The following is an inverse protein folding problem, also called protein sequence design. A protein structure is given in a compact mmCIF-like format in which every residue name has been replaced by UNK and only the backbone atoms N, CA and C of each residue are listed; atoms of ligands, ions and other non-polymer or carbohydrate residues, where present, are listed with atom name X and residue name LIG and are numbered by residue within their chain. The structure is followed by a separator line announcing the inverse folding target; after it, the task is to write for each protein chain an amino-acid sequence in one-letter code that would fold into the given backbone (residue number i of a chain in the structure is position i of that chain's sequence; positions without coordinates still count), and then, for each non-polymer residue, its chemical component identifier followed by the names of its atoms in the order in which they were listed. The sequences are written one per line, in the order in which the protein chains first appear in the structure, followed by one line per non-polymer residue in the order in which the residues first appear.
data_IF_332658330791
#
_entry.id   IF_332658330791
#
_cell.length_a   1.000
_cell.length_b   1.000
_cell.length_c   1.000
_cell.angle_alpha   90.00
_cell.angle_beta   90.00
_cell.angle_gamma   90.00
#
_symmetry.space_group_name_H-M   'P 1'
#
loop_
_entity.id
_entity.type
_entity.pdbx_description
1 polymer ?
#
# COMPACT_ATOMS: atom_id res chain seq x y z
N UNK A 1 -55.90 44.58 8.69
CA UNK A 1 -54.76 44.78 8.00
C UNK A 1 -54.12 43.70 7.87
N UNK A 2 -53.81 43.25 6.16
CA UNK A 2 -53.00 42.20 6.01
C UNK A 2 -51.89 42.05 6.23
N UNK A 3 -51.59 40.70 6.80
CA UNK A 3 -50.33 40.33 7.18
C UNK A 3 -49.85 39.30 5.86
N UNK A 4 -49.53 39.20 4.64
CA UNK A 4 -49.02 38.10 3.82
C UNK A 4 -47.56 37.65 4.51
N UNK A 5 -47.30 36.68 4.94
CA UNK A 5 -45.82 35.81 5.11
C UNK A 5 -46.10 34.77 4.02
N UNK A 6 -44.42 35.00 3.07
CA UNK A 6 -44.15 34.81 2.06
C UNK A 6 -43.78 32.94 2.52
N UNK A 7 -43.93 32.46 1.93
CA UNK A 7 -43.38 31.07 1.75
C UNK A 7 -42.30 30.91 0.51
N UNK A 8 -40.81 31.04 1.91
CA UNK A 8 -40.09 30.76 0.86
C UNK A 8 -39.40 29.31 1.11
N UNK A 9 -39.55 28.84 -0.53
CA UNK A 9 -39.60 27.47 -1.12
C UNK A 9 -37.74 27.25 -1.38
N UNK A 10 -37.38 26.96 -0.74
CA UNK A 10 -35.62 26.51 -0.46
C UNK A 10 -36.14 25.81 -1.60
N UNK A 11 -35.89 25.62 -3.20
CA UNK A 11 -35.66 24.66 -3.76
C UNK A 11 -33.89 24.25 -3.65
N UNK A 12 -34.07 22.78 -2.68
CA UNK A 12 -33.02 21.98 -2.74
C UNK A 12 -32.31 21.52 -4.16
N UNK A 13 -31.43 22.46 -4.61
CA UNK A 13 -30.52 21.72 -5.32
C UNK A 13 -29.80 20.89 -5.33
N UNK A 14 -30.29 19.49 -5.20
CA UNK A 14 -29.80 18.33 -5.19
C UNK A 14 -29.14 18.49 -6.37
N UNK A 15 -28.42 18.37 -6.94
CA UNK A 15 -26.80 18.35 -7.44
C UNK A 15 -26.65 16.77 -7.59
N UNK A 16 -27.62 16.31 -8.42
CA UNK A 16 -26.60 14.86 -9.03
C UNK A 16 -25.48 15.23 -9.41
N UNK A 17 -24.48 14.55 -8.66
CA UNK A 17 -23.09 14.74 -9.50
C UNK A 17 -23.15 13.47 -10.53
N UNK A 18 -23.38 13.48 -11.53
CA UNK A 18 -23.48 12.27 -12.66
C UNK A 18 -22.01 12.27 -12.43
N UNK A 19 -21.88 11.15 -11.85
CA UNK A 19 -20.65 10.23 -12.19
C UNK A 19 -20.55 10.12 -13.45
N UNK A 20 -19.43 10.99 -14.12
CA UNK A 20 -18.84 11.35 -15.41
C UNK A 20 -17.75 10.15 -15.03
N UNK A 21 -17.25 8.84 -15.88
CA UNK A 21 -16.61 8.31 -16.05
C UNK A 21 -15.52 9.30 -16.50
N UNK A 22 -14.02 8.75 -15.41
CA UNK A 22 -13.25 9.59 -16.34
C UNK A 22 -12.69 9.39 -17.97
N UNK A 23 -12.32 9.91 -18.33
CA UNK A 23 -11.16 9.54 -19.49
C UNK A 23 -9.91 9.04 -18.64
N UNK A 24 -9.51 8.01 -20.01
CA UNK A 24 -8.35 7.11 -19.75
C UNK A 24 -6.98 7.62 -19.18
N UNK A 25 -6.87 9.16 -19.33
CA UNK A 25 -5.44 9.87 -19.36
C UNK A 25 -6.19 10.22 -17.67
N UNK A 26 -7.68 11.04 -17.11
CA UNK A 26 -7.90 11.01 -15.47
C UNK A 26 -7.67 9.72 -14.88
N UNK A 27 -8.37 8.68 -15.37
CA UNK A 27 -8.25 7.42 -14.60
C UNK A 27 -6.49 7.14 -13.97
N UNK A 28 -5.53 7.23 -15.20
CA UNK A 28 -4.45 7.34 -15.02
C UNK A 28 -3.41 8.00 -14.21
N UNK A 29 -3.63 9.49 -14.43
CA UNK A 29 -3.55 10.70 -13.05
C UNK A 29 -3.81 10.28 -11.84
N UNK A 30 -5.56 9.81 -11.60
CA UNK A 30 -5.46 9.82 -10.23
C UNK A 30 -4.87 8.27 -9.93
N UNK A 31 -4.91 7.49 -10.62
CA UNK A 31 -4.22 6.04 -10.24
C UNK A 31 -2.58 6.05 -9.70
N UNK A 32 -1.79 7.08 -10.34
CA UNK A 32 -0.92 7.87 -10.19
C UNK A 32 -0.17 8.57 -8.52
N UNK A 33 -1.34 9.27 -8.29
CA UNK A 33 -1.67 9.79 -7.36
C UNK A 33 -1.45 8.56 -6.12
N UNK A 34 -2.43 7.39 -6.49
CA UNK A 34 -2.26 6.18 -5.78
C UNK A 34 -0.72 5.56 -5.28
N UNK A 35 -0.11 6.03 -6.62
CA UNK A 35 1.09 4.93 -6.82
C UNK A 35 2.06 6.03 -5.74
N UNK A 36 2.29 7.01 -5.75
CA UNK A 36 2.85 7.95 -4.68
C UNK A 36 2.82 8.33 -3.68
N UNK A 37 1.49 7.70 -2.90
CA UNK A 37 0.54 7.91 -1.63
C UNK A 37 1.11 6.41 -1.28
N UNK A 38 0.77 5.43 -2.08
CA UNK A 38 1.58 3.80 -1.27
C UNK A 38 2.86 4.18 -1.06
N UNK A 39 3.91 4.68 -2.35
CA UNK A 39 4.89 4.59 -2.10
C UNK A 39 5.91 5.54 -1.53
N UNK A 40 5.12 6.89 -0.67
CA UNK A 40 5.61 7.11 0.28
C UNK A 40 5.20 6.32 2.23
N UNK A 41 4.27 5.17 1.89
CA UNK A 41 4.50 4.96 3.03
C UNK A 41 5.72 3.69 3.31
N UNK A 42 5.91 3.50 2.56
CA UNK A 42 7.14 2.10 2.24
C UNK A 42 8.67 3.09 2.55
N UNK A 43 8.93 3.95 3.38
CA UNK A 43 10.30 4.64 3.26
C UNK A 43 11.58 3.36 3.72
N UNK A 44 12.20 3.78 3.71
CA UNK A 44 13.61 3.15 3.61
C UNK A 44 14.20 3.49 4.78
N UNK A 45 13.80 2.50 5.86
CA UNK A 45 14.37 2.54 7.33
C UNK A 45 15.76 2.39 7.40
N UNK A 46 16.33 3.23 8.36
CA UNK A 46 17.82 3.22 8.94
C UNK A 46 18.29 2.57 9.92
N UNK A 47 17.67 1.70 10.30
CA UNK A 47 17.92 0.64 11.50
C UNK A 47 16.84 0.72 12.68
N UNK A 48 15.79 0.05 12.25
CA UNK A 48 14.72 0.60 13.54
C UNK A 48 15.31 -0.75 14.72
N UNK A 49 15.68 -0.46 16.07
CA UNK A 49 15.99 -1.30 16.99
C UNK A 49 14.54 -1.27 17.91
N UNK A 50 14.36 -2.48 18.25
CA UNK A 50 13.23 -3.17 18.48
C UNK A 50 13.21 -4.24 19.62
N UNK A 51 12.93 -4.60 20.40
CA UNK A 51 13.21 -5.94 21.52
C UNK A 51 11.81 -7.16 20.95
N UNK A 52 12.62 -8.11 20.75
CA UNK A 52 11.34 -9.28 20.04
C UNK A 52 11.22 -10.28 21.40
N UNK A 53 10.25 -10.67 21.02
CA UNK A 53 9.33 -11.33 22.51
C UNK A 53 10.13 -12.46 22.93
N UNK A 54 11.14 -13.03 22.27
CA UNK A 54 12.04 -14.02 22.97
C UNK A 54 12.93 -13.19 23.83
N UNK A 55 13.00 -12.06 24.12
CA UNK A 55 13.75 -11.45 24.76
C UNK A 55 15.16 -10.49 24.27
N UNK A 56 15.30 -11.13 22.96
CA UNK A 56 16.90 -10.76 22.34
C UNK A 56 16.22 -9.44 21.80
N UNK A 57 17.53 -8.43 21.80
CA UNK A 57 17.26 -7.19 20.56
C UNK A 57 17.50 -7.27 19.12
N UNK A 58 16.70 -6.85 18.49
CA UNK A 58 17.13 -6.73 16.68
C UNK A 58 16.87 -5.56 16.25
N UNK A 59 17.90 -5.28 15.46
CA UNK A 59 17.93 -4.18 13.91
C UNK A 59 17.11 -4.99 13.16
N UNK A 60 16.87 -3.63 12.37
CA UNK A 60 15.95 -4.32 11.37
C UNK A 60 15.92 -3.12 10.39
N UNK A 61 16.33 -3.13 9.08
CA UNK A 61 15.96 -1.63 7.78
C UNK A 61 15.38 -2.01 6.67
N UNK A 62 14.49 -1.84 6.09
CA UNK A 62 14.03 -1.73 4.93
C UNK A 62 15.17 -1.51 3.57
N UNK A 63 15.91 -1.85 2.69
CA UNK A 63 16.70 -1.33 1.66
C UNK A 63 15.74 -1.98 0.01
N UNK A 64 16.65 -1.03 -0.81
CA UNK A 64 15.92 -1.09 -1.90
C UNK A 64 15.00 -1.66 -2.28
N UNK A 65 14.40 -0.62 -2.07
CA UNK A 65 12.66 -0.21 -2.52
C UNK A 65 12.59 -0.19 -3.79
N UNK A 66 11.77 -0.48 -4.53
CA UNK A 66 11.54 -0.37 -5.94
C UNK A 66 10.22 -0.48 -6.58
N UNK A 67 9.57 0.48 -7.16
CA UNK A 67 8.39 0.63 -7.34
C UNK A 67 8.08 0.63 -8.47
N UNK A 68 6.67 -0.34 -9.21
CA UNK A 68 6.84 -0.53 -10.79
C UNK A 68 4.90 -0.40 -10.74
N UNK A 69 4.14 0.05 -11.52
CA UNK A 69 2.46 0.12 -11.90
C UNK A 69 2.15 -0.30 -13.42
N UNK A 70 1.17 -0.56 -13.33
CA UNK A 70 0.50 -0.67 -14.53
C UNK A 70 -0.93 -0.53 -14.60
N UNK A 71 -1.57 -0.04 -15.74
CA UNK A 71 -3.10 0.17 -15.59
C UNK A 71 -3.41 -0.16 -16.76
N UNK A 72 -4.39 -1.09 -17.04
CA UNK A 72 -4.93 -1.88 -18.22
C UNK A 72 -6.26 -2.02 -18.31
N UNK A 73 -7.49 -1.80 -19.72
CA UNK A 73 -8.18 -1.78 -19.96
C UNK A 73 -8.95 -3.00 -19.54
N UNK A 74 -10.36 -3.46 -19.26
CA UNK A 74 -11.33 -4.91 -19.37
C UNK A 74 -12.39 -5.03 -19.79
N UNK A 75 -12.73 -5.92 -20.23
CA UNK A 75 -13.99 -5.97 -20.74
C UNK A 75 -14.77 -5.68 -19.99
N UNK A 76 -14.81 -5.44 -18.77
CA UNK A 76 -16.16 -5.18 -17.54
C UNK A 76 -16.49 -3.57 -17.50
N UNK A 77 -18.00 -3.66 -18.21
CA UNK A 77 -18.39 -2.35 -17.66
C UNK A 77 -18.53 -2.07 -16.30
N UNK A 78 -18.22 -2.93 -15.36
CA UNK A 78 -18.35 -2.08 -14.11
C UNK A 78 -16.74 -2.14 -13.78
N UNK A 79 -15.87 -2.71 -13.93
CA UNK A 79 -14.38 -2.27 -13.78
C UNK A 79 -13.94 -2.03 -15.20
N UNK A 80 -13.77 -0.74 -15.91
CA UNK A 80 -13.25 -0.92 -17.27
C UNK A 80 -11.46 -0.98 -17.27
N UNK A 81 -11.44 -0.04 -16.12
CA UNK A 81 -10.29 -0.24 -15.71
C UNK A 81 -9.35 -1.40 -14.11
N UNK A 82 -8.52 -1.42 -14.42
CA UNK A 82 -7.53 -2.25 -13.63
C UNK A 82 -6.40 -2.05 -13.46
N UNK A 83 -5.66 -1.63 -12.27
CA UNK A 83 -4.20 -1.48 -11.73
C UNK A 83 -3.63 -2.21 -10.73
N UNK A 84 -2.02 -2.32 -11.04
CA UNK A 84 -1.54 -2.90 -10.22
C UNK A 84 0.00 -1.99 -9.49
N UNK A 85 -0.23 -1.90 -8.74
CA UNK A 85 1.13 -1.80 -8.04
C UNK A 85 1.81 -2.64 -7.20
N UNK A 86 3.26 -2.76 -7.91
CA UNK A 86 4.39 -3.65 -7.47
C UNK A 86 5.27 -2.99 -6.43
N UNK A 87 5.53 -3.25 -5.77
CA UNK A 87 6.50 -2.80 -4.18
C UNK A 87 7.32 -3.61 -3.77
N UNK A 88 8.40 -3.41 -4.14
CA UNK A 88 9.36 -4.90 -4.01
C UNK A 88 11.12 -4.48 -3.02
N UNK A 89 11.28 -4.68 -1.56
CA UNK A 89 12.04 -4.15 -1.20
C UNK A 89 12.90 -5.67 -0.22
N UNK A 90 13.84 -5.44 0.20
CA UNK A 90 14.92 -6.08 1.01
C UNK A 90 14.84 -5.59 2.28
N UNK A 91 13.96 -6.43 3.44
CA UNK A 91 14.56 -6.65 4.63
C UNK A 91 15.67 -7.67 5.58
N UNK A 92 16.26 -6.24 5.84
CA UNK A 92 17.70 -6.67 6.74
C UNK A 92 17.37 -6.65 8.12
N UNK A 93 18.09 -7.76 8.80
CA UNK A 93 18.15 -7.72 10.67
C UNK A 93 19.37 -8.96 10.70
N UNK A 94 19.67 -8.31 11.96
CA UNK A 94 20.48 -8.73 13.20
C UNK A 94 19.90 -8.43 14.56
N UNK A 95 20.40 -9.79 15.07
CA UNK A 95 19.75 -10.07 16.75
C UNK A 95 21.26 -9.48 18.10
N UNK A 96 21.16 -9.10 18.86
CA UNK A 96 21.94 -9.10 20.05
C UNK A 96 21.51 -8.94 21.10
N UNK A 97 22.32 -8.84 22.35
CA UNK A 97 21.67 -9.29 23.68
C UNK A 97 21.18 -8.08 24.81
N UNK A 98 21.99 -7.16 24.19
CA UNK A 98 21.31 -5.64 24.68
C UNK A 98 20.63 -4.89 23.37
N UNK A 99 20.18 -3.65 24.11
CA UNK A 99 19.81 -2.07 22.87
C UNK A 99 20.91 -1.79 22.47
N UNK A 100 21.99 -1.34 22.92
CA UNK A 100 23.27 -1.36 22.66
C UNK A 100 23.85 -1.38 21.63
N UNK A 101 23.85 -2.96 21.74
CA UNK A 101 24.50 -3.73 21.12
C UNK A 101 24.19 -3.87 19.61
N UNK A 102 22.51 -3.87 19.53
CA UNK A 102 21.56 -3.49 18.34
C UNK A 102 21.91 -2.99 17.58
N UNK A 103 21.67 -1.62 18.56
CA UNK A 103 21.98 -0.15 17.96
C UNK A 103 23.68 0.00 17.53
N UNK A 104 24.72 -0.59 17.40
CA UNK A 104 25.97 -0.89 17.09
C UNK A 104 25.85 -1.87 15.68
N UNK A 105 24.78 -2.40 15.52
CA UNK A 105 24.97 -3.42 14.21
C UNK A 105 24.93 -3.14 13.14
N UNK A 106 25.98 -3.36 12.43
CA UNK A 106 26.04 -3.14 10.64
C UNK A 106 25.03 -3.89 9.82
N UNK A 107 23.72 -3.66 9.26
CA UNK A 107 23.35 -4.13 8.50
C UNK A 107 24.01 -4.86 7.14
N UNK A 108 24.19 -5.80 6.83
CA UNK A 108 24.70 -6.35 5.30
C UNK A 108 23.92 -6.78 4.49
N UNK A 109 23.33 -6.02 3.38
CA UNK A 109 22.37 -6.13 2.05
C UNK A 109 23.08 -7.89 1.92
N UNK A 110 24.26 -8.24 1.81
CA UNK A 110 24.60 -9.73 1.45
C UNK A 110 24.39 -10.55 2.60
N UNK A 111 23.92 -10.11 4.01
CA UNK A 111 23.62 -11.42 4.87
C UNK A 111 22.80 -11.85 5.05
N UNK A 112 22.09 -12.56 6.46
CA UNK A 112 20.25 -12.80 6.68
C UNK A 112 19.46 -11.75 5.69
N UNK A 113 18.94 -11.87 4.73
CA UNK A 113 18.09 -11.33 4.48
C UNK A 113 16.49 -11.29 4.05
N UNK A 114 15.63 -10.92 3.60
CA UNK A 114 14.12 -10.97 3.61
C UNK A 114 13.82 -10.14 2.26
N UNK A 115 13.88 -10.83 0.63
CA UNK A 115 13.13 -10.47 -0.16
C UNK A 115 11.57 -10.10 -0.38
N UNK A 116 10.92 -9.24 -0.75
CA UNK A 116 9.40 -9.25 -0.36
C UNK A 116 9.25 -8.24 -1.70
N UNK A 117 7.74 -8.44 -2.30
CA UNK A 117 7.45 -8.19 -3.09
C UNK A 117 5.60 -8.30 -2.77
N UNK A 118 5.19 -7.08 -2.40
CA UNK A 118 3.74 -6.67 -2.47
C UNK A 118 3.27 -6.50 -3.72
N UNK A 119 1.92 -7.18 -4.68
CA UNK A 119 1.28 -6.49 -5.53
C UNK A 119 0.05 -6.51 -5.34
N UNK A 120 -0.31 -4.96 -5.27
CA UNK A 120 -1.40 -4.29 -4.87
C UNK A 120 -2.39 -4.33 -6.02
N UNK A 121 -3.77 -4.91 -5.55
CA UNK A 121 -4.94 -4.92 -6.99
C UNK A 121 -5.68 -3.71 -6.58
N UNK A 122 -6.22 -2.83 -8.02
CA UNK A 122 -6.89 -1.34 -8.00
C UNK A 122 -7.86 -1.96 -9.11
N UNK A 123 -9.34 -1.53 -8.48
CA UNK A 123 -10.22 -1.47 -10.09
C UNK A 123 -10.74 -0.15 -9.67
N UNK A 124 -11.26 0.56 -10.97
CA UNK A 124 -11.66 1.80 -11.35
C UNK A 124 -13.45 1.41 -11.43
N UNK A 125 -13.86 1.52 -10.36
CA UNK A 125 -15.26 1.50 -9.76
C UNK A 125 -16.52 3.01 -9.99
N UNK A 126 -17.35 3.09 -10.53
CA UNK A 126 -18.17 3.95 -10.60
C UNK A 126 -17.34 5.16 -10.78
N UNK A 127 -16.51 5.31 -11.64
CA UNK A 127 -15.30 6.62 -11.35
C UNK A 127 -14.44 7.10 -10.62
N UNK A 128 -14.51 6.20 -9.17
CA UNK A 128 -13.29 5.56 -8.30
C UNK A 128 -12.17 5.00 -8.03
N UNK A 129 -11.39 4.75 -8.00
CA UNK A 129 -10.09 3.74 -7.55
C UNK A 129 -10.58 2.80 -6.55
N UNK A 130 -10.68 1.66 -6.43
CA UNK A 130 -10.98 1.00 -5.58
C UNK A 130 -9.95 -0.39 -5.21
N UNK A 131 -8.99 -0.30 -3.89
CA UNK A 131 -8.43 -1.29 -3.51
C UNK A 131 -9.21 -2.94 -3.32
N UNK A 132 -8.60 -3.77 -3.81
CA UNK A 132 -9.73 -4.87 -4.33
C UNK A 132 -8.65 -5.72 -3.00
N UNK A 133 -7.41 -6.06 -3.04
CA UNK A 133 -6.33 -6.95 -2.67
C UNK A 133 -4.61 -6.82 -2.74
N UNK A 134 -4.05 -7.65 -1.82
CA UNK A 134 -2.99 -7.48 -2.05
C UNK A 134 -1.86 -8.88 -2.06
N UNK A 135 -1.81 -9.26 -2.95
CA UNK A 135 -0.50 -10.61 -2.92
C UNK A 135 0.60 -9.97 -2.60
N UNK A 136 1.13 -11.00 -1.47
CA UNK A 136 2.67 -11.11 -1.00
C UNK A 136 3.31 -12.42 -0.64
N UNK A 137 4.61 -11.96 -1.82
CA UNK A 137 5.33 -12.90 -1.83
C UNK A 137 7.03 -12.43 -0.92
N UNK A 138 7.62 -13.54 -0.67
CA UNK A 138 8.87 -13.31 0.12
C UNK A 138 9.72 -14.53 0.06
N UNK A 139 11.10 -14.27 -0.24
CA UNK A 139 12.03 -14.68 -0.24
C UNK A 139 12.90 -14.39 0.85
N UNK A 140 13.78 -15.80 1.09
CA UNK A 140 14.49 -15.66 2.40
C UNK A 140 15.59 -16.63 2.10
N UNK A 141 17.18 -15.48 2.52
CA UNK A 141 18.70 -15.75 2.29
C UNK A 141 18.66 -15.89 3.92
N UNK A 142 19.03 -17.13 4.30
CA UNK A 142 19.25 -16.94 6.09
C UNK A 142 21.09 -16.87 5.95
N UNK A 143 21.80 -16.95 4.97
CA UNK A 143 23.54 -17.00 5.41
C UNK A 143 24.22 -16.07 3.95
N UNK A 144 24.98 -15.76 4.23
CA UNK A 144 25.98 -14.99 3.18
C UNK A 144 25.93 -15.87 2.09
N UNK A 145 26.05 -15.69 0.54
CA UNK A 145 26.59 -16.62 -0.25
C UNK A 145 25.29 -17.69 -0.77
N UNK A 146 24.47 -17.85 -0.21
CA UNK A 146 23.54 -18.93 -0.70
C UNK A 146 22.02 -18.27 -1.32
N UNK A 147 21.66 -18.44 -2.22
CA UNK A 147 20.49 -18.15 -2.93
C UNK A 147 19.22 -17.73 -1.98
N UNK A 148 18.42 -16.97 -2.61
CA UNK A 148 17.27 -16.32 -1.87
C UNK A 148 16.23 -17.86 -1.88
N UNK A 149 15.57 -18.28 -1.30
CA UNK A 149 14.52 -19.53 -1.44
C UNK A 149 13.62 -18.74 -1.13
N UNK A 150 12.07 -19.55 -2.19
CA UNK A 150 11.16 -18.98 -2.24
C UNK A 150 10.04 -19.35 -0.91
N UNK A 151 9.67 -18.65 -0.39
CA UNK A 151 8.63 -19.12 0.55
C UNK A 151 7.28 -18.45 -0.54
N UNK A 152 5.83 -19.28 0.52
CA UNK A 152 4.81 -19.11 -0.14
C UNK A 152 4.26 -17.95 -0.44
N UNK A 153 3.79 -17.69 -1.43
CA UNK A 153 2.72 -16.43 -1.42
C UNK A 153 1.18 -16.19 -0.72
N UNK A 154 0.97 -15.39 -0.18
CA UNK A 154 -0.23 -15.22 0.75
C UNK A 154 -1.02 -13.55 -0.24
N UNK A 155 -2.32 -14.56 -0.25
CA UNK A 155 -2.96 -13.67 -0.96
C UNK A 155 -4.10 -13.35 0.00
N UNK A 156 -4.26 -11.52 0.26
CA UNK A 156 -5.11 -10.91 1.08
C UNK A 156 -5.92 -10.17 -0.16
N UNK A 157 -7.52 -10.49 0.33
CA UNK A 157 -8.47 -9.31 -0.13
C UNK A 157 -8.76 -8.12 0.60
N UNK A 158 -9.01 -7.26 0.46
CA UNK A 158 -8.65 -6.32 1.09
C UNK A 158 -10.05 -6.18 2.56
N UNK A 159 -10.83 -7.02 2.37
CA UNK A 159 -11.63 -6.89 3.51
C UNK A 159 -11.16 -7.92 4.87
N UNK A 160 -9.34 -8.25 4.51
CA UNK A 160 -9.00 -8.98 5.59
C UNK A 160 -7.64 -8.70 5.74
N UNK A 161 -7.62 -7.10 5.44
CA UNK A 161 -6.13 -6.12 5.46
C UNK A 161 -6.88 -5.21 6.66
N UNK A 162 -6.10 -5.46 7.89
CA UNK A 162 -5.78 -4.28 9.12
C UNK A 162 -5.97 -3.07 8.47
N UNK A 163 -7.01 -1.91 8.41
CA UNK A 163 -6.37 -0.30 7.47
C UNK A 163 -5.76 0.02 7.93
N UNK A 164 -5.31 0.01 9.55
CA UNK A 164 -3.91 0.85 9.83
C UNK A 164 -2.60 0.20 9.30
N UNK A 165 -2.71 -1.33 9.32
CA UNK A 165 -1.38 -1.99 8.17
C UNK A 165 -0.90 -1.29 7.29
N UNK A 166 0.21 -1.20 6.52
CA UNK A 166 0.61 -0.36 5.51
C UNK A 166 0.05 -0.97 4.48
N UNK A 167 -0.20 -1.80 3.96
CA UNK A 167 -1.18 -2.48 3.14
C UNK A 167 -2.59 -2.47 3.47
N UNK A 168 -3.38 -1.72 4.13
CA UNK A 168 -4.43 -1.40 4.64
C UNK A 168 -5.01 0.20 4.02
N UNK A 169 -3.82 0.91 4.64
CA UNK A 169 -3.51 2.08 4.16
C UNK A 169 -3.08 2.56 2.57
N UNK A 170 -2.23 1.70 2.02
CA UNK A 170 -2.17 1.38 0.61
C UNK A 170 -3.52 1.12 0.11
N UNK A 171 -4.00 0.35 0.31
CA UNK A 171 -5.27 -0.39 -0.41
C UNK A 171 -6.75 0.90 0.19
N UNK A 172 -6.40 1.91 0.57
CA UNK A 172 -7.22 2.85 1.00
C UNK A 172 -7.29 3.85 0.34
N UNK A 173 -8.25 3.75 -0.69
CA UNK A 173 -8.51 4.83 -2.09
C UNK A 173 -9.89 5.48 -1.59
N UNK A 174 -9.63 7.20 -1.33
CA UNK A 174 -10.82 8.20 -1.17
C UNK A 174 -11.38 8.03 0.43
N UNK A 175 -10.58 8.02 0.93
CA UNK A 175 -10.82 8.31 2.43
C UNK A 175 -10.18 10.40 3.01
N UNK A 176 -10.05 10.88 1.74
CA UNK A 176 -10.08 12.34 2.66
C UNK A 176 -10.96 12.54 3.64
N UNK A 177 -11.13 13.21 4.60
CA UNK A 177 -11.98 14.10 5.35
C UNK A 177 -12.04 15.48 4.75
#
# INVERSE_FOLDING_TARGET
MKKILLAVLVAGVAGAATARNPSDAEALAAFKVIVERCSALFPATDGIVSQSPDGNWRKTSRSDLQTSFDVKKTDSLVSPLEGVLRVSYLTLGATAASEAEAQALVLNPEGPAMKVLDVYHFALQDGSWVGLGVDESRELRTRPGRPFEKLSTIKKDASRVPPQSLDGQCLRVGARR
#
